data_IF_952849471520
#
_entry.id   IF_952849471520
#
_cell.length_a   1.000
_cell.length_b   1.000
_cell.length_c   1.000
_cell.angle_alpha   90.00
_cell.angle_beta   90.00
_cell.angle_gamma   90.00
#
_symmetry.space_group_name_H-M   'P 1'
#
loop_
_entity.id
_entity.type
_entity.pdbx_description
1 polymer ?
#
# COMPACT_ATOMS: atom_id res chain seq x y z
N UNK A 1 11.58 40.53 17.42
CA UNK A 1 10.74 41.09 15.66
C UNK A 1 11.80 40.53 14.85
N UNK A 2 11.50 39.94 14.02
CA UNK A 2 12.14 39.19 13.01
C UNK A 2 12.29 40.28 11.98
N UNK A 3 14.18 40.83 11.55
CA UNK A 3 14.36 41.68 10.79
C UNK A 3 14.01 41.08 9.46
N UNK A 4 12.84 41.41 8.66
CA UNK A 4 12.28 41.64 7.62
C UNK A 4 13.95 41.75 6.22
N UNK A 5 14.27 42.76 6.34
CA UNK A 5 15.21 43.28 5.54
C UNK A 5 16.36 42.75 5.51
N UNK A 6 16.51 41.54 6.57
CA UNK A 6 17.76 40.44 6.41
C UNK A 6 17.60 39.03 5.69
N UNK A 7 16.32 38.91 5.76
CA UNK A 7 16.01 37.80 5.40
C UNK A 7 16.70 37.01 3.93
N UNK A 8 17.23 35.94 3.09
CA UNK A 8 18.08 35.98 2.40
C UNK A 8 19.20 36.52 2.14
N UNK A 9 19.72 37.20 2.93
CA UNK A 9 21.31 38.28 2.41
C UNK A 9 22.22 37.43 3.18
N UNK A 10 21.94 36.39 3.25
CA UNK A 10 23.01 35.03 4.03
C UNK A 10 22.86 34.33 2.69
N UNK A 11 22.00 34.02 1.92
CA UNK A 11 22.06 33.41 0.78
C UNK A 11 23.05 34.13 -0.61
N UNK A 12 23.61 33.05 -1.10
CA UNK A 12 24.48 33.76 -2.59
C UNK A 12 23.62 34.27 -3.41
N UNK A 13 24.03 35.11 -4.43
CA UNK A 13 23.22 36.35 -5.00
C UNK A 13 22.45 35.23 -6.19
N UNK A 14 23.03 34.49 -6.68
CA UNK A 14 21.92 32.64 -7.70
C UNK A 14 20.93 32.04 -6.64
N UNK A 15 20.96 31.73 -5.51
CA UNK A 15 20.41 31.23 -4.69
C UNK A 15 19.08 32.05 -4.06
N UNK A 16 19.36 33.12 -3.77
CA UNK A 16 18.16 34.72 -4.27
C UNK A 16 17.62 34.53 -4.91
N UNK A 17 18.12 34.61 -6.36
CA UNK A 17 17.22 35.02 -7.61
C UNK A 17 15.98 33.30 -7.86
N UNK A 18 16.87 32.23 -7.57
CA UNK A 18 16.10 31.01 -7.31
C UNK A 18 14.98 31.07 -6.38
N UNK A 19 15.13 31.33 -5.18
CA UNK A 19 14.14 31.06 -4.17
C UNK A 19 13.07 32.34 -4.65
N UNK A 20 13.39 33.85 -4.86
CA UNK A 20 12.59 34.53 -5.30
C UNK A 20 11.61 34.08 -6.48
N UNK A 21 12.01 33.62 -7.85
CA UNK A 21 11.23 33.06 -8.82
C UNK A 21 10.42 31.59 -8.01
N UNK A 22 11.07 30.81 -7.38
CA UNK A 22 9.62 29.77 -6.86
C UNK A 22 9.00 30.43 -5.74
N UNK A 23 9.78 31.45 -5.04
CA UNK A 23 8.13 32.17 -4.32
C UNK A 23 7.51 32.83 -4.95
N UNK A 24 7.36 33.64 -6.15
CA UNK A 24 6.98 34.01 -6.99
C UNK A 24 6.02 33.15 -7.86
N UNK A 25 6.20 31.83 -8.58
CA UNK A 25 5.24 30.82 -8.14
C UNK A 25 4.45 30.18 -7.48
N UNK A 26 4.94 30.00 -6.39
CA UNK A 26 4.13 30.01 -5.21
C UNK A 26 2.46 30.85 -4.91
N UNK A 27 3.34 32.07 -4.89
CA UNK A 27 2.11 32.89 -4.80
C UNK A 27 1.23 33.29 -6.08
N UNK A 28 1.85 32.93 -6.95
CA UNK A 28 1.01 32.84 -8.50
C UNK A 28 -0.19 31.70 -8.51
N UNK A 29 0.79 30.27 -8.62
CA UNK A 29 0.11 29.06 -8.47
C UNK A 29 -1.11 29.25 -6.69
N UNK A 30 -0.72 29.16 -5.69
CA UNK A 30 -1.26 28.62 -4.59
C UNK A 30 -1.59 30.18 -4.04
N UNK A 31 -1.62 31.10 -4.53
CA UNK A 31 -1.60 32.56 -3.27
C UNK A 31 -0.98 32.89 -2.30
N UNK A 32 -0.33 31.89 -1.83
CA UNK A 32 0.38 31.96 -0.45
C UNK A 32 1.26 30.83 -0.15
N UNK A 33 2.63 31.27 0.36
CA UNK A 33 3.55 29.69 0.98
C UNK A 33 3.14 29.16 2.26
N UNK A 34 1.93 29.63 2.53
CA UNK A 34 1.09 28.77 3.71
C UNK A 34 0.14 28.20 2.75
N UNK A 35 -0.64 27.91 2.38
CA UNK A 35 -1.20 27.15 1.28
C UNK A 35 -0.39 25.90 0.40
N UNK A 36 0.88 26.26 0.17
CA UNK A 36 1.37 25.54 -0.31
C UNK A 36 2.16 24.35 0.98
N UNK A 37 2.52 24.67 2.17
CA UNK A 37 2.88 24.12 3.45
C UNK A 37 1.65 23.25 3.86
N UNK A 38 0.28 23.64 3.89
CA UNK A 38 -0.82 23.30 4.00
C UNK A 38 -1.15 22.03 2.91
N UNK A 39 -0.69 22.62 1.68
CA UNK A 39 -1.08 21.20 0.55
C UNK A 39 -0.22 20.20 0.70
N UNK A 40 1.43 20.47 0.93
CA UNK A 40 2.07 19.70 1.05
C UNK A 40 1.81 18.53 2.34
N UNK A 41 1.54 18.87 3.69
CA UNK A 41 0.97 18.12 4.53
C UNK A 41 0.01 17.15 4.22
N UNK A 42 -1.21 17.79 3.50
CA UNK A 42 -2.14 16.95 2.80
C UNK A 42 -1.42 15.70 2.21
N UNK A 43 -0.57 16.23 1.35
CA UNK A 43 -0.04 15.02 0.83
C UNK A 43 0.74 13.95 0.82
N UNK A 44 1.40 14.41 1.99
CA UNK A 44 2.44 13.53 2.91
C UNK A 44 1.11 12.62 3.64
N UNK A 45 0.31 13.72 4.09
CA UNK A 45 -0.95 12.53 4.82
C UNK A 45 -1.42 11.55 3.88
N UNK A 46 -1.60 11.63 2.59
CA UNK A 46 -2.13 10.95 1.91
C UNK A 46 -1.16 9.71 1.12
N UNK A 47 -0.04 9.80 1.20
CA UNK A 47 1.26 9.24 0.65
C UNK A 47 1.62 7.79 1.83
N UNK A 48 1.35 8.15 3.37
CA UNK A 48 1.47 7.80 4.26
C UNK A 48 0.27 7.09 4.12
N UNK A 49 -0.74 7.23 3.86
CA UNK A 49 -1.80 6.55 4.24
C UNK A 49 -1.76 5.36 2.75
N UNK A 50 -1.33 5.43 1.77
CA UNK A 50 -1.15 4.97 0.36
C UNK A 50 -0.08 3.70 1.12
N UNK A 51 1.05 4.15 1.43
CA UNK A 51 1.74 3.47 1.92
C UNK A 51 1.60 1.98 2.88
N UNK A 52 0.81 2.36 4.20
CA UNK A 52 0.38 1.76 4.83
C UNK A 52 -0.90 0.51 3.98
N UNK A 53 -1.34 0.71 2.63
CA UNK A 53 -2.49 0.38 2.00
C UNK A 53 -1.86 -0.62 1.56
N UNK A 54 -0.81 -0.35 0.11
CA UNK A 54 0.13 -0.97 0.03
C UNK A 54 1.04 -2.83 1.09
N UNK A 55 1.08 -2.19 2.05
CA UNK A 55 1.95 -2.84 3.20
C UNK A 55 0.56 -4.47 3.65
N UNK A 56 -0.32 -3.92 3.84
CA UNK A 56 -1.42 -4.49 4.40
C UNK A 56 -1.83 -5.45 2.94
N UNK A 57 -1.94 -4.69 1.91
CA UNK A 57 -2.28 -5.98 0.50
C UNK A 57 -1.05 -6.86 0.72
N UNK A 58 0.13 -6.39 0.68
CA UNK A 58 1.15 -7.24 0.45
C UNK A 58 1.33 -9.00 1.74
N UNK A 59 0.43 -8.35 2.74
CA UNK A 59 1.04 -9.01 3.77
C UNK A 59 -0.45 -9.98 3.89
N UNK A 60 -1.54 -9.34 3.20
CA UNK A 60 -2.78 -10.33 2.87
C UNK A 60 -2.36 -11.30 1.95
N UNK A 61 -2.10 -11.34 1.14
CA UNK A 61 -0.89 -12.09 -0.40
C UNK A 61 -0.55 -13.23 0.19
N UNK A 62 0.45 -13.15 1.38
CA UNK A 62 1.29 -14.24 2.13
C UNK A 62 0.45 -15.25 3.19
N UNK A 63 -1.12 -14.71 3.72
CA UNK A 63 -1.60 -15.17 4.28
C UNK A 63 -2.54 -15.96 3.66
N UNK A 64 -3.16 -15.93 2.24
CA UNK A 64 -3.82 -16.48 1.55
C UNK A 64 -3.12 -17.50 0.99
N UNK A 65 -1.84 -17.36 0.22
CA UNK A 65 -1.27 -18.74 0.41
C UNK A 65 -0.72 -19.81 1.53
N UNK A 66 -0.75 -19.22 2.83
CA UNK A 66 -0.88 -20.54 3.95
C UNK A 66 -2.02 -21.32 4.35
N UNK A 67 -3.01 -20.35 3.71
CA UNK A 67 -4.66 -20.94 4.32
C UNK A 67 -4.70 -21.88 3.19
N UNK A 68 -4.22 -21.99 2.26
CA UNK A 68 -4.42 -22.89 0.01
C UNK A 68 -3.88 -24.17 1.01
N UNK A 69 -2.54 -24.46 2.17
CA UNK A 69 -1.43 -25.86 2.13
C UNK A 69 -2.45 -26.10 3.75
N UNK A 70 -2.90 -25.56 4.29
CA UNK A 70 -3.29 -25.92 5.73
C UNK A 70 -4.41 -26.70 5.14
N UNK A 71 -5.60 -26.07 4.34
CA UNK A 71 -6.81 -26.92 4.35
C UNK A 71 -6.58 -28.52 3.49
N UNK A 72 -5.31 -28.62 2.86
CA UNK A 72 -5.41 -29.56 2.38
C UNK A 72 -4.42 -31.09 3.22
N UNK A 73 -4.30 -30.50 4.70
CA UNK A 73 -3.48 -31.44 5.61
C UNK A 73 -4.16 -31.28 6.62
N UNK A 74 -5.40 -32.34 6.76
CA UNK A 74 -6.20 -32.83 7.43
C UNK A 74 -6.95 -33.89 6.99
N UNK A 75 -6.23 -35.20 7.83
CA UNK A 75 -6.67 -36.15 7.62
C UNK A 75 -6.43 -37.37 6.39
N UNK A 76 -5.05 -37.32 6.44
CA UNK A 76 -4.51 -38.54 6.19
C UNK A 76 -5.05 -39.65 6.51
N UNK A 77 -6.29 -40.13 6.71
CA UNK A 77 -6.84 -41.68 7.09
C UNK A 77 -6.40 -42.64 5.82
N UNK A 78 -5.91 -43.52 7.06
CA UNK A 78 -5.22 -44.83 5.83
C UNK A 78 -5.74 -44.67 4.91
N UNK A 79 -5.11 -45.06 3.49
CA UNK A 79 -5.54 -45.39 2.06
C UNK A 79 -6.03 -46.58 2.11
N UNK A 80 -6.00 -47.60 3.03
CA UNK A 80 -7.21 -48.31 3.12
C UNK A 80 -8.52 -48.40 3.04
N UNK A 81 -8.90 -46.73 4.04
CA UNK A 81 -10.62 -46.57 3.77
C UNK A 81 -10.84 -45.81 2.79
N UNK A 82 -10.07 -45.14 1.68
CA UNK A 82 -10.40 -44.48 0.32
C UNK A 82 -10.76 -45.03 -0.43
N UNK A 83 -9.74 -46.71 -0.61
CA UNK A 83 -10.31 -47.31 -1.30
C UNK A 83 -11.16 -48.51 -1.35
N UNK A 84 -11.81 -48.53 -0.03
CA UNK A 84 -13.04 -49.36 0.08
C UNK A 84 -14.29 -48.24 -0.40
N UNK A 85 -14.11 -46.45 -0.05
CA UNK A 85 -15.04 -45.81 -0.47
C UNK A 85 -15.32 -45.48 -2.22
N UNK A 86 -14.25 -45.62 -2.93
CA UNK A 86 -14.14 -45.83 -4.69
C UNK A 86 -14.97 -46.89 -4.81
N UNK A 87 -14.40 -47.95 -4.15
CA UNK A 87 -15.30 -48.60 -4.49
C UNK A 87 -16.78 -49.36 -4.57
N UNK A 88 -17.10 -48.58 -2.95
CA UNK A 88 -18.88 -48.92 -2.89
C UNK A 88 -19.47 -47.30 -3.67
N UNK A 89 -18.99 -46.50 -4.37
CA UNK A 89 -19.64 -45.87 -5.01
C UNK A 89 -19.40 -46.31 -6.38
N UNK A 90 -18.92 -46.97 -6.80
CA UNK A 90 -18.43 -47.66 -8.33
C UNK A 90 -19.54 -48.41 -8.20
N UNK A 91 -19.96 -49.25 -7.39
CA UNK A 91 -21.19 -50.41 -7.56
C UNK A 91 -22.42 -49.73 -7.07
N UNK A 92 -22.92 -49.03 -6.72
CA UNK A 92 -23.84 -47.83 -7.36
C UNK A 92 -24.49 -47.48 -8.44
N UNK A 93 -23.21 -46.87 -9.39
CA UNK A 93 -22.99 -47.03 -10.13
C UNK A 93 -23.30 -47.89 -11.51
N UNK A 94 -22.99 -49.37 -11.13
CA UNK A 94 -23.04 -50.46 -11.81
C UNK A 94 -24.50 -51.59 -11.75
N UNK A 95 -24.91 -51.11 -10.39
CA UNK A 95 -26.50 -51.21 -10.40
C UNK A 95 -27.68 -50.60 -10.99
N UNK A 96 -27.15 -49.66 -11.39
CA UNK A 96 -28.30 -47.84 -11.63
C UNK A 96 -28.70 -48.14 -13.31
N UNK A 97 -28.63 -49.25 -14.16
CA UNK A 97 -29.80 -48.69 -14.88
C UNK A 97 -29.78 -50.23 -15.71
#
# INVERSE_FOLDING_TARGET
MLDVTTVGSELAPAQQDSTLADLLFFLDQFGSTRAVRIKLHEQQSEIRRLERQVERLMHNEDESTLQKTTSTTGEIGDPETQIVSLRSTLRWFEDGR
#
